data_IF_987565806171
#
_entry.id   IF_987565806171
#
_cell.length_a   1.000
_cell.length_b   1.000
_cell.length_c   1.000
_cell.angle_alpha   90.00
_cell.angle_beta   90.00
_cell.angle_gamma   90.00
#
_symmetry.space_group_name_H-M   'P 1'
#
loop_
_entity.id
_entity.type
_entity.pdbx_description
1 polymer ?
#
# COMPACT_ATOMS: atom_id res chain seq x y z
N UNK A 1 -6.44 -12.62 9.59
CA UNK A 1 -5.90 -11.18 9.08
C UNK A 1 -4.64 -11.25 9.03
N UNK A 2 -3.75 -11.42 7.97
CA UNK A 2 -2.16 -11.55 7.84
C UNK A 2 -1.95 -10.43 8.19
N UNK A 3 -1.03 -9.84 8.34
CA UNK A 3 0.27 -9.12 9.50
C UNK A 3 1.59 -8.73 9.03
N UNK A 4 1.95 -7.34 8.04
CA UNK A 4 3.08 -7.31 7.68
C UNK A 4 3.34 -5.63 8.32
N UNK A 5 4.43 -5.55 7.64
CA UNK A 5 5.18 -4.08 7.61
C UNK A 5 5.41 -3.14 6.30
N UNK A 6 5.31 -1.80 6.78
CA UNK A 6 6.12 -0.79 5.62
C UNK A 6 7.46 -0.53 6.00
N UNK A 7 8.03 -0.58 4.78
CA UNK A 7 9.55 -0.59 4.47
C UNK A 7 9.97 0.57 3.93
N UNK A 8 10.69 0.94 4.15
CA UNK A 8 11.73 2.21 3.39
C UNK A 8 10.81 3.64 3.43
N UNK A 9 9.80 3.84 4.23
CA UNK A 9 8.61 4.72 4.63
C UNK A 9 9.46 6.11 5.25
N UNK A 10 10.30 5.80 6.04
CA UNK A 10 11.08 6.94 7.12
C UNK A 10 12.29 7.61 6.15
N UNK A 11 11.87 7.77 5.20
CA UNK A 11 12.47 8.91 3.85
C UNK A 11 13.80 9.34 4.27
N UNK A 12 14.89 8.70 5.22
CA UNK A 12 15.90 9.39 5.26
C UNK A 12 17.60 7.79 5.39
N UNK A 13 17.79 8.36 3.98
CA UNK A 13 19.12 7.57 4.15
C UNK A 13 18.98 6.35 3.76
N UNK A 14 17.98 5.49 3.77
CA UNK A 14 18.22 3.75 3.38
C UNK A 14 18.62 3.71 2.03
N UNK A 15 20.08 2.77 2.34
CA UNK A 15 20.61 2.32 1.12
C UNK A 15 19.37 1.24 0.76
N UNK A 16 20.05 0.55 0.16
CA UNK A 16 19.21 -0.89 -1.00
C UNK A 16 19.27 -1.59 0.25
N UNK A 17 20.69 -2.15 0.56
CA UNK A 17 21.06 -3.13 1.56
C UNK A 17 20.17 -2.93 3.16
N UNK A 18 19.85 -1.61 3.59
CA UNK A 18 19.07 -1.50 4.19
C UNK A 18 17.68 -1.85 4.40
N UNK A 19 17.27 -1.16 3.05
CA UNK A 19 15.74 -2.12 2.93
C UNK A 19 15.68 -3.50 2.68
N UNK A 20 16.54 -4.27 2.15
CA UNK A 20 17.14 -5.29 2.14
C UNK A 20 17.06 -6.45 3.58
N UNK A 21 17.65 -5.63 4.40
CA UNK A 21 17.98 -6.24 5.79
C UNK A 21 16.46 -6.05 6.82
N UNK A 22 16.15 -4.83 6.14
CA UNK A 22 14.53 -4.64 7.17
C UNK A 22 13.60 -5.58 6.63
N UNK A 23 13.09 -6.17 5.45
CA UNK A 23 12.52 -7.21 4.99
C UNK A 23 13.18 -8.46 5.55
N UNK A 24 14.43 -8.69 5.54
CA UNK A 24 14.69 -10.30 6.21
C UNK A 24 14.22 -10.27 7.43
N UNK A 25 14.61 -9.09 8.12
CA UNK A 25 14.23 -9.12 9.80
C UNK A 25 12.83 -8.91 10.04
N UNK A 26 11.83 -8.34 9.05
CA UNK A 26 10.05 -9.11 8.62
C UNK A 26 10.36 -10.48 8.66
N UNK A 27 10.82 -11.54 7.79
CA UNK A 27 10.67 -12.17 7.20
C UNK A 27 11.07 -12.85 8.39
N UNK A 28 12.22 -12.84 9.63
CA UNK A 28 12.54 -14.06 10.04
C UNK A 28 11.60 -13.75 11.94
N UNK A 29 11.27 -12.67 11.97
CA UNK A 29 9.91 -12.07 12.69
C UNK A 29 8.78 -12.79 12.58
N UNK A 30 8.17 -13.53 11.30
CA UNK A 30 7.57 -14.47 10.73
C UNK A 30 6.21 -13.48 10.02
N UNK A 31 6.61 -12.50 10.04
CA UNK A 31 5.23 -11.10 9.35
C UNK A 31 4.79 -11.49 7.72
N UNK A 32 3.99 -11.58 7.08
CA UNK A 32 3.04 -11.95 6.31
C UNK A 32 3.91 -11.28 4.48
N UNK A 33 3.63 -10.06 5.24
CA UNK A 33 4.43 -9.29 4.21
C UNK A 33 5.22 -8.19 4.37
N UNK A 34 5.82 -7.63 3.22
CA UNK A 34 6.27 -6.02 3.83
C UNK A 34 5.70 -5.70 2.23
N UNK A 35 5.41 -4.22 2.31
CA UNK A 35 5.23 -3.62 1.54
C UNK A 35 5.60 -1.73 1.77
N UNK A 36 6.05 -1.42 0.24
CA UNK A 36 6.94 -0.76 0.11
C UNK A 36 6.32 0.40 -0.78
N UNK A 37 6.44 2.02 -0.31
CA UNK A 37 5.93 2.67 -0.70
C UNK A 37 6.80 3.44 -1.95
N UNK A 38 5.82 3.91 -3.22
CA UNK A 38 6.99 4.50 -4.31
C UNK A 38 6.54 6.29 -4.04
N UNK A 39 7.81 6.40 -3.59
CA UNK A 39 7.72 8.37 -3.26
C UNK A 39 9.17 8.45 -4.27
N UNK A 40 9.90 9.58 -3.91
CA UNK A 40 11.32 10.08 -4.40
C UNK A 40 12.64 9.09 -4.62
N UNK A 41 12.62 8.14 -3.81
CA UNK A 41 13.77 7.53 -3.58
C UNK A 41 13.62 5.88 -4.43
N UNK A 42 13.55 4.91 -3.82
CA UNK A 42 14.20 3.91 -4.73
C UNK A 42 12.52 3.24 -5.64
N UNK A 43 12.68 3.06 -6.96
CA UNK A 43 11.40 2.75 -7.14
C UNK A 43 11.17 1.44 -6.38
N UNK A 44 9.87 1.55 -6.34
CA UNK A 44 9.38 0.40 -5.19
C UNK A 44 9.44 -1.05 -6.15
N UNK A 45 9.26 -1.03 -7.43
CA UNK A 45 8.64 -2.58 -7.91
C UNK A 45 10.18 -3.21 -7.69
N UNK A 46 11.44 -2.21 -8.66
CA UNK A 46 12.17 -2.72 -9.07
C UNK A 46 13.40 -2.99 -7.66
N UNK A 47 13.15 -2.47 -6.23
CA UNK A 47 13.75 -2.51 -5.18
C UNK A 47 12.83 -4.08 -5.05
N UNK A 48 11.69 -4.36 -5.03
CA UNK A 48 11.12 -5.28 -4.56
C UNK A 48 11.57 -6.86 -5.26
N UNK A 49 11.64 -6.21 -6.69
CA UNK A 49 12.28 -8.00 -6.83
C UNK A 49 13.36 -8.17 -6.99
N UNK A 50 14.82 -7.10 -5.65
CA UNK A 50 15.80 -7.53 -5.61
C UNK A 50 15.53 -8.05 -4.06
N UNK A 51 14.50 -7.47 -3.37
CA UNK A 51 14.10 -8.27 -1.96
C UNK A 51 13.44 -9.18 -2.35
N UNK A 52 12.27 -9.78 -3.45
CA UNK A 52 12.36 -10.81 -3.74
C UNK A 52 13.23 -11.66 -4.13
N UNK A 53 14.31 -11.41 -4.31
CA UNK A 53 16.10 -12.63 -4.31
C UNK A 53 16.38 -12.98 -3.20
N UNK A 54 16.22 -11.96 -2.31
CA UNK A 54 17.13 -11.96 -1.13
C UNK A 54 16.38 -12.82 -0.13
N UNK A 55 14.78 -12.63 -0.42
CA UNK A 55 13.72 -13.58 1.24
C UNK A 55 13.06 -14.75 0.43
N UNK A 56 12.85 -15.34 1.30
CA UNK A 56 12.22 -17.01 0.42
C UNK A 56 10.78 -17.23 0.40
N UNK A 57 10.13 -16.44 1.98
CA UNK A 57 8.57 -17.13 2.07
C UNK A 57 7.70 -15.28 2.38
N UNK A 58 8.19 -13.87 2.65
CA UNK A 58 7.86 -13.22 2.78
C UNK A 58 6.75 -12.43 1.66
N UNK A 59 5.63 -12.12 1.93
CA UNK A 59 4.92 -11.52 0.50
C UNK A 59 5.56 -9.98 0.67
N UNK A 60 5.68 -9.73 -0.49
CA UNK A 60 5.86 -8.19 -0.83
C UNK A 60 4.82 -7.15 -2.00
N UNK A 61 4.92 -6.15 -1.71
CA UNK A 61 3.54 -5.40 -2.16
C UNK A 61 4.12 -3.84 -2.09
N UNK A 62 3.56 -3.14 -3.35
CA UNK A 62 3.52 -1.78 -3.32
C UNK A 62 2.96 -1.14 -2.95
N UNK A 63 3.20 -0.16 -1.95
CA UNK A 63 2.01 0.86 -1.23
C UNK A 63 2.13 2.28 -1.60
N UNK A 64 1.70 2.73 -2.20
CA UNK A 64 1.66 2.18 -3.94
C UNK A 64 2.41 2.85 -4.91
N UNK A 65 2.34 1.97 -6.16
CA UNK A 65 3.57 2.99 -7.50
C UNK A 65 2.26 3.96 -8.27
N UNK A 66 2.93 5.01 -8.47
CA UNK A 66 2.24 5.64 -9.04
C UNK A 66 1.69 4.87 -10.77
N UNK A 67 0.52 5.66 -10.93
CA UNK A 67 -0.20 5.41 -12.58
C UNK A 67 0.30 6.18 -13.46
N UNK A 68 0.17 7.13 -13.44
CA UNK A 68 0.36 8.80 -13.99
C UNK A 68 1.97 8.74 -15.13
N UNK A 69 3.11 8.11 -14.06
CA UNK A 69 5.08 8.24 -14.81
C UNK A 69 4.89 6.93 -15.78
N UNK A 70 3.45 6.04 -15.43
CA UNK A 70 4.09 4.91 -16.16
C UNK A 70 3.18 4.09 -16.83
N UNK A 71 2.83 4.05 -18.40
CA UNK A 71 1.72 2.86 -19.30
C UNK A 71 1.35 1.93 -18.71
N UNK A 72 0.60 1.27 -18.78
CA UNK A 72 0.00 0.43 -18.08
C UNK A 72 0.56 -1.05 -18.62
N UNK A 73 1.00 -1.20 -19.78
CA UNK A 73 1.91 -2.57 -20.64
C UNK A 73 3.25 -2.13 -19.88
N UNK A 74 4.25 -0.80 -19.81
CA UNK A 74 5.51 -0.83 -18.77
C UNK A 74 4.77 -1.24 -17.57
N UNK A 75 4.25 -1.26 -16.57
CA UNK A 75 4.20 -1.69 -15.13
C UNK A 75 3.95 -2.92 -15.00
N UNK A 76 2.65 -3.54 -15.96
CA UNK A 76 2.82 -4.89 -16.48
C UNK A 76 3.81 -5.56 -16.30
N UNK A 77 4.59 -5.29 -17.55
CA UNK A 77 6.22 -6.29 -17.65
C UNK A 77 6.76 -5.82 -16.44
N UNK A 78 7.17 -4.62 -15.86
CA UNK A 78 7.96 -4.75 -14.62
C UNK A 78 7.21 -5.41 -13.49
N UNK A 79 6.01 -5.39 -13.14
CA UNK A 79 5.20 -6.31 -11.91
C UNK A 79 5.20 -7.79 -12.34
N UNK A 80 5.33 -8.25 -13.51
CA UNK A 80 5.45 -9.76 -13.67
C UNK A 80 6.90 -10.10 -13.52
N UNK A 81 7.66 -9.47 -14.07
CA UNK A 81 9.17 -9.14 -14.05
C UNK A 81 9.67 -10.17 -12.58
N UNK A 82 9.28 -8.73 -11.55
CA UNK A 82 8.97 -8.59 -10.12
C UNK A 82 8.55 -10.20 -9.49
N UNK A 83 6.90 -10.61 -10.07
CA UNK A 83 6.80 -11.69 -9.74
C UNK A 83 7.35 -12.90 -9.46
N UNK A 84 8.13 -13.37 -11.04
CA UNK A 84 9.01 -13.83 -11.58
C UNK A 84 10.19 -13.86 -10.47
N UNK A 85 10.88 -12.86 -9.94
CA UNK A 85 11.95 -12.73 -9.44
C UNK A 85 11.31 -13.01 -8.38
N UNK A 86 10.59 -13.29 -7.15
CA UNK A 86 10.21 -13.37 -6.11
C UNK A 86 8.93 -14.60 -5.96
N UNK A 87 9.61 -15.72 -6.99
CA UNK A 87 8.30 -16.58 -6.66
C UNK A 87 7.26 -16.61 -6.66
N UNK A 88 6.22 -15.41 -7.37
CA UNK A 88 4.95 -15.17 -6.89
C UNK A 88 4.32 -14.58 -6.21
N UNK A 89 5.25 -14.09 -5.09
CA UNK A 89 4.99 -13.41 -3.76
C UNK A 89 4.77 -12.22 -3.75
N UNK A 90 4.40 -11.29 -5.28
CA UNK A 90 4.39 -9.70 -5.43
C UNK A 90 2.90 -9.66 -5.52
N UNK A 91 2.33 -8.50 -4.57
CA UNK A 91 1.10 -7.65 -4.84
C UNK A 91 1.52 -6.60 -5.59
N UNK A 92 1.02 -6.18 -7.01
CA UNK A 92 1.16 -4.81 -7.34
C UNK A 92 0.22 -3.35 -6.97
N UNK A 93 0.49 -3.30 -5.81
CA UNK A 93 -0.52 -1.66 -5.22
C UNK A 93 -0.31 -0.16 -6.17
N UNK A 94 -1.37 0.09 -6.74
CA UNK A 94 -0.98 1.15 -7.99
C UNK A 94 -2.12 2.21 -7.20
N UNK A 95 -1.56 3.68 -7.61
CA UNK A 95 -2.49 4.37 -6.93
C UNK A 95 -2.06 5.86 -8.38
N UNK A 96 -3.05 7.20 -8.19
CA UNK A 96 -2.91 8.21 -8.82
C UNK A 96 -2.15 9.06 -8.41
N UNK A 97 -1.23 8.83 -6.89
CA UNK A 97 -0.73 9.86 -6.58
C UNK A 97 -1.73 11.33 -6.02
N UNK A 98 -0.88 12.42 -6.04
CA UNK A 98 -1.56 13.59 -5.30
C UNK A 98 -1.74 14.68 -6.65
N UNK A 99 -2.81 15.06 -6.81
CA UNK A 99 -2.74 16.59 -7.73
C UNK A 99 -1.58 17.61 -7.90
N UNK A 100 -1.20 17.81 -7.17
CA UNK A 100 -0.17 18.62 -6.64
C UNK A 100 1.44 18.49 -7.14
N UNK A 101 1.34 16.54 -7.20
CA UNK A 101 3.01 16.22 -7.52
C UNK A 101 2.44 15.75 -9.02
N UNK A 102 1.53 15.15 -9.61
CA UNK A 102 0.86 14.63 -11.20
C UNK A 102 1.17 16.30 -11.76
N UNK A 103 0.55 17.31 -11.27
CA UNK A 103 0.77 18.68 -12.33
C UNK A 103 1.73 19.82 -12.08
N UNK A 104 2.45 19.97 -10.29
CA UNK A 104 2.71 20.75 -10.34
C UNK A 104 4.63 20.24 -10.64
N UNK A 105 5.26 19.27 -10.05
CA UNK A 105 6.34 18.36 -10.22
C UNK A 105 6.58 17.67 -10.99
N UNK A 106 5.28 16.87 -11.68
CA UNK A 106 5.66 16.45 -13.33
C UNK A 106 5.18 16.82 -14.63
N UNK A 107 4.50 17.92 -14.51
CA UNK A 107 3.95 18.88 -15.59
C UNK A 107 3.30 17.84 -16.10
N UNK A 108 2.26 16.74 -15.88
CA UNK A 108 0.94 15.99 -16.49
C UNK A 108 -0.08 16.45 -15.80
N UNK A 109 -1.65 16.17 -16.57
CA UNK A 109 -2.73 16.33 -16.86
C UNK A 109 -3.27 15.62 -15.30
N UNK A 110 -3.80 16.09 -14.39
CA UNK A 110 -4.47 15.35 -13.48
C UNK A 110 -6.41 15.06 -13.80
N UNK A 111 -6.11 15.35 -15.05
CA UNK A 111 -7.70 15.36 -15.30
C UNK A 111 -8.50 14.28 -15.58
N UNK A 112 -10.05 14.21 -14.78
CA UNK A 112 -10.40 12.97 -15.35
C UNK A 112 -9.79 11.62 -14.43
N UNK A 113 -9.66 11.56 -13.24
CA UNK A 113 -8.62 10.57 -12.49
C UNK A 113 -9.38 9.18 -12.57
N UNK A 114 -11.14 9.10 -12.49
CA UNK A 114 -11.75 7.85 -12.17
C UNK A 114 -11.38 7.88 -13.66
N UNK A 115 -11.32 8.26 -14.61
CA UNK A 115 -11.80 7.84 -15.90
C UNK A 115 -10.61 7.12 -16.54
N UNK A 116 -8.70 7.65 -16.07
CA UNK A 116 -7.56 7.40 -16.27
C UNK A 116 -7.67 5.93 -15.64
N UNK A 117 -7.99 5.90 -13.90
CA UNK A 117 -7.84 4.93 -13.13
C UNK A 117 -8.63 3.60 -14.07
N UNK A 118 -9.88 3.78 -14.61
CA UNK A 118 -10.49 2.75 -15.16
C UNK A 118 -10.05 1.96 -16.69
N UNK A 119 -9.72 2.90 -17.15
CA UNK A 119 -8.82 2.56 -18.68
C UNK A 119 -7.29 2.05 -18.42
N UNK A 120 -6.95 2.50 -17.32
CA UNK A 120 -5.57 1.89 -16.99
C UNK A 120 -5.67 0.25 -16.29
N UNK A 121 -7.11 -0.11 -15.56
CA UNK A 121 -6.89 -0.85 -15.26
C UNK A 121 -7.64 -2.03 -16.24
N UNK A 122 -8.57 -1.98 -17.05
CA UNK A 122 -8.69 -2.63 -18.26
C UNK A 122 -7.64 -2.74 -19.26
N UNK A 123 -6.75 -2.18 -19.08
CA UNK A 123 -5.77 -2.43 -19.63
C UNK A 123 -4.34 -3.32 -19.41
N UNK A 124 -4.14 -3.26 -18.12
CA UNK A 124 -3.54 -3.67 -17.13
C UNK A 124 -3.57 -4.76 -16.47
N UNK A 125 -5.23 -5.34 -16.19
CA UNK A 125 -5.48 -6.43 -15.44
C UNK A 125 -5.47 -7.56 -16.45
N UNK A 126 -6.16 -7.44 -17.72
CA UNK A 126 -5.65 -8.94 -19.03
C UNK A 126 -4.55 -9.08 -19.02
N UNK A 127 -3.67 -7.93 -19.17
CA UNK A 127 -1.76 -8.27 -19.27
C UNK A 127 -1.38 -9.05 -17.86
N UNK A 128 -1.63 -9.03 -16.93
CA UNK A 128 -1.20 -9.42 -15.77
C UNK A 128 -1.73 -11.29 -15.59
N UNK A 129 -2.72 -11.38 -16.64
CA UNK A 129 -3.12 -12.51 -16.64
C UNK A 129 -2.27 -13.36 -17.82
N UNK A 130 -1.87 -12.47 -18.90
CA UNK A 130 -0.99 -13.57 -19.62
C UNK A 130 -2.21 -13.30 -21.06
N UNK A 131 -3.07 -12.59 -20.95
CA UNK A 131 -4.23 -12.18 -22.04
C UNK A 131 -4.11 -11.41 -22.94
N UNK A 132 -4.43 -11.28 -24.37
CA UNK A 132 -3.96 -10.49 -24.95
C UNK A 132 -4.89 -8.92 -24.81
N UNK A 133 -4.35 -8.11 -25.08
CA UNK A 133 -5.44 -6.55 -24.93
C UNK A 133 -5.40 -6.38 -26.02
N UNK A 134 -6.70 -5.96 -26.74
CA UNK A 134 -7.13 -5.34 -27.90
C UNK A 134 -8.42 -3.94 -26.96
N UNK A 135 -7.49 -2.45 -26.80
CA UNK A 135 -8.70 -2.04 -25.74
C UNK A 135 -8.36 -0.18 -27.02
N UNK A 136 -9.31 0.38 -27.18
CA UNK A 136 -9.61 1.74 -27.45
C UNK A 136 -10.33 2.75 -26.70
N UNK A 137 -9.15 3.65 -25.41
CA UNK A 137 -10.09 4.52 -24.90
C UNK A 137 -9.92 5.90 -25.14
N UNK A 138 -10.11 7.02 -24.36
CA UNK A 138 -10.14 8.33 -24.74
C UNK A 138 -8.27 8.57 -24.05
N UNK A 139 -7.98 7.76 -22.90
CA UNK A 139 -6.66 7.80 -22.55
C UNK A 139 -5.08 6.48 -23.14
N UNK A 140 -5.86 6.01 -22.87
CA UNK A 140 -5.30 4.24 -23.90
C UNK A 140 -5.56 3.74 -24.73
N UNK A 141 -4.88 3.63 -25.52
CA UNK A 141 -4.70 2.57 -26.80
C UNK A 141 -3.85 1.74 -26.84
N UNK A 142 -4.45 0.55 -26.81
CA UNK A 142 -3.15 -0.90 -27.03
C UNK A 142 -4.38 -1.73 -27.69
N UNK A 143 -3.08 -2.69 -28.93
CA UNK A 143 -3.72 -3.17 -29.94
C UNK A 143 -2.74 -4.88 -30.05
N UNK A 144 -3.68 -5.91 -29.66
CA UNK A 144 -2.82 -7.24 -30.15
C UNK A 144 -1.62 -7.24 -29.03
N UNK A 145 -1.23 -6.92 -27.77
CA UNK A 145 -0.44 -7.07 -26.67
C UNK A 145 -0.45 -8.01 -25.68
N UNK A 146 -0.05 -9.01 -25.73
CA UNK A 146 0.09 -10.05 -24.94
C UNK A 146 1.40 -9.80 -24.26
N UNK A 147 1.40 -10.36 -23.08
CA UNK A 147 3.73 -10.28 -22.17
C UNK A 147 3.16 -11.92 -21.93
N UNK A 148 4.77 -12.51 -22.33
CA UNK A 148 5.26 -13.32 -21.93
C UNK A 148 5.85 -13.99 -20.84
N UNK A 149 6.00 -13.51 -19.39
CA UNK A 149 7.07 -13.64 -18.76
C UNK A 149 7.29 -14.79 -17.83
N UNK A 150 8.05 -15.83 -18.21
CA UNK A 150 8.69 -17.04 -17.65
C UNK A 150 8.97 -16.85 -16.43
N UNK A 151 7.77 -18.19 -15.27
CA UNK A 151 8.32 -18.13 -14.22
C UNK A 151 6.90 -16.89 -13.08
N UNK A 152 6.38 -16.26 -14.30
CA UNK A 152 5.15 -15.21 -13.76
C UNK A 152 4.05 -15.97 -13.92
N UNK A 153 3.19 -15.95 -12.93
CA UNK A 153 1.95 -16.41 -12.36
C UNK A 153 1.35 -15.15 -12.42
N UNK A 154 -0.27 -15.44 -12.68
CA UNK A 154 -0.94 -14.09 -12.22
C UNK A 154 -0.90 -13.46 -10.54
N UNK A 155 -0.70 -11.76 -10.80
CA UNK A 155 -0.49 -11.42 -9.41
C UNK A 155 -1.73 -10.62 -9.22
N UNK A 156 -1.96 -10.84 -7.68
CA UNK A 156 -2.79 -9.60 -7.43
C UNK A 156 -2.91 -7.95 -7.66
N UNK A 157 -3.68 -7.25 -8.05
CA UNK A 157 -3.26 -5.54 -8.35
C UNK A 157 -4.26 -5.37 -7.49
N UNK A 158 -4.31 -4.50 -6.44
CA UNK A 158 -4.68 -3.51 -5.34
C UNK A 158 -4.83 -2.04 -5.17
N UNK A 159 -5.65 -1.29 -5.69
CA UNK A 159 -5.80 0.58 -5.62
C UNK A 159 -5.82 1.03 -4.12
N UNK A 160 -5.16 1.94 -4.55
CA UNK A 160 -5.10 3.13 -3.56
C UNK A 160 -6.28 4.23 -3.97
N UNK A 161 -7.67 3.56 -3.22
CA UNK A 161 -9.04 3.90 -2.86
C UNK A 161 -9.88 4.41 -1.75
N UNK A 162 -9.73 5.51 -1.60
CA UNK A 162 -10.32 6.27 -0.72
C UNK A 162 -11.96 6.83 -0.86
N UNK A 163 -12.46 7.51 -1.62
CA UNK A 163 -13.30 7.96 -2.64
C UNK A 163 -14.57 6.90 -2.85
N UNK A 164 -15.43 6.99 -3.27
CA UNK A 164 -16.77 5.80 -3.25
C UNK A 164 -16.38 5.65 -4.53
N UNK A 165 -16.23 6.33 -5.55
CA UNK A 165 -15.86 6.22 -6.79
C UNK A 165 -14.55 5.31 -7.75
N UNK A 166 -13.78 5.65 -6.66
CA UNK A 166 -12.35 4.73 -6.84
C UNK A 166 -12.51 3.72 -5.88
N UNK A 167 -13.38 3.47 -4.87
CA UNK A 167 -13.49 2.21 -3.80
C UNK A 167 -14.39 1.47 -5.26
N UNK A 168 -15.27 2.24 -6.32
CA UNK A 168 -16.11 1.01 -6.96
C UNK A 168 -15.66 0.62 -7.72
N UNK A 169 -14.68 1.44 -8.58
CA UNK A 169 -13.71 1.30 -9.78
C UNK A 169 -12.87 -0.47 -8.98
N UNK A 170 -12.21 -0.53 -7.77
CA UNK A 170 -11.04 -0.95 -7.71
C UNK A 170 -11.96 -2.42 -7.28
N UNK A 171 -12.91 -2.51 -6.40
CA UNK A 171 -14.39 -3.44 -6.64
C UNK A 171 -14.45 -4.31 -7.94
N UNK A 172 -14.61 -3.49 -9.14
CA UNK A 172 -15.12 -4.22 -10.52
C UNK A 172 -13.73 -4.50 -10.90
N UNK A 173 -12.66 -3.80 -10.78
CA UNK A 173 -11.78 -3.94 -12.17
C UNK A 173 -10.24 -4.85 -11.42
N UNK A 174 -10.06 -4.68 -9.71
CA UNK A 174 -9.00 -5.18 -9.42
C UNK A 174 -9.20 -6.03 -8.04
N UNK A 175 -8.31 -6.37 -7.67
CA UNK A 175 -8.25 -7.61 -6.46
C UNK A 175 -9.01 -6.89 -5.02
N UNK A 176 -8.53 -6.07 -4.79
CA UNK A 176 -8.87 -4.85 -3.98
C UNK A 176 -8.18 -3.29 -4.02
N UNK A 177 -8.21 -3.11 -2.57
CA UNK A 177 -7.62 -1.59 -2.15
C UNK A 177 -6.64 -1.76 -1.33
N UNK A 178 -6.01 -0.53 -1.66
CA UNK A 178 -4.79 -0.40 -0.64
C UNK A 178 -4.77 0.73 0.34
N UNK A 179 -5.30 1.37 1.10
CA UNK A 179 -5.71 2.27 1.79
C UNK A 179 -4.39 3.02 3.15
N UNK A 180 -4.08 4.17 3.39
CA UNK A 180 -3.00 4.63 4.21
C UNK A 180 -3.99 5.64 4.85
N UNK A 181 -3.86 6.08 6.17
CA UNK A 181 -4.14 6.61 7.30
C UNK A 181 -5.80 6.89 7.28
N UNK A 182 -6.42 5.09 6.89
CA UNK A 182 -8.07 5.14 7.52
C UNK A 182 -8.17 4.64 8.51
N UNK A 183 -8.87 5.25 9.59
CA UNK A 183 -8.82 4.81 11.01
C UNK A 183 -10.19 3.33 10.70
N UNK A 184 -10.52 2.52 11.59
CA UNK A 184 -10.88 1.15 12.02
C UNK A 184 -12.49 1.43 11.31
N UNK A 185 -13.30 2.65 11.89
CA UNK A 185 -14.67 2.93 12.19
C UNK A 185 -15.23 3.20 10.50
N UNK A 186 -13.74 3.84 9.34
CA UNK A 186 -14.47 4.29 8.39
C UNK A 186 -13.55 3.28 7.35
N UNK A 187 -13.09 2.12 7.58
CA UNK A 187 -12.70 0.85 7.14
C UNK A 187 -14.12 0.50 7.27
N UNK A 188 -14.63 -0.24 7.81
CA UNK A 188 -15.91 -0.98 8.47
C UNK A 188 -17.37 0.04 7.82
N UNK A 189 -17.84 1.57 7.75
CA UNK A 189 -18.44 2.12 7.62
C UNK A 189 -18.46 2.61 5.84
N UNK A 190 -17.47 2.75 5.39
CA UNK A 190 -17.20 3.35 4.04
C UNK A 190 -16.28 2.61 3.04
N UNK A 191 -15.13 1.97 3.68
CA UNK A 191 -13.80 1.21 2.52
C UNK A 191 -14.64 0.11 2.19
N UNK A 192 -14.34 -1.19 3.29
CA UNK A 192 -15.16 -2.53 2.92
C UNK A 192 -16.39 -2.47 2.48
N UNK A 193 -17.81 -1.83 2.37
CA UNK A 193 -18.92 -1.56 1.52
C UNK A 193 -18.83 -1.13 -0.05
N UNK A 194 -17.82 -0.19 0.12
CA UNK A 194 -17.57 0.50 -0.68
C UNK A 194 -17.00 -0.13 -2.63
N UNK A 195 -16.28 -1.49 -1.52
CA UNK A 195 -15.76 -2.29 -2.77
C UNK A 195 -16.70 -3.06 -3.22
N UNK A 196 -17.94 -3.23 -2.90
CA UNK A 196 -19.07 -3.80 -3.31
C UNK A 196 -18.94 -5.60 -3.22
N UNK A 197 -18.22 -5.98 -2.84
CA UNK A 197 -17.60 -7.61 -2.86
C UNK A 197 -17.30 -7.88 -2.04
N UNK A 198 -17.06 -9.15 -1.32
CA UNK A 198 -16.71 -9.43 0.08
C UNK A 198 -15.10 -10.47 -0.38
N UNK A 199 -15.12 -10.72 -1.04
CA UNK A 199 -13.76 -11.08 -1.61
C UNK A 199 -12.63 -10.51 -1.70
N UNK A 200 -12.79 -9.14 -1.85
CA UNK A 200 -11.46 -8.22 -2.18
C UNK A 200 -10.80 -8.39 -1.11
N UNK A 201 -9.13 -8.49 -1.78
CA UNK A 201 -7.84 -7.73 -0.54
C UNK A 201 -8.44 -6.30 -0.16
N UNK A 202 -8.37 -6.40 1.23
CA UNK A 202 -8.15 -4.75 2.12
C UNK A 202 -7.13 -4.58 2.64
N UNK A 203 -6.15 -3.62 2.30
CA UNK A 203 -4.99 -3.45 2.94
C UNK A 203 -5.17 -2.41 3.64
N UNK A 204 -4.64 -2.36 4.69
CA UNK A 204 -5.05 -1.41 5.97
C UNK A 204 -3.53 -0.80 6.37
N UNK A 205 -2.94 0.17 5.87
CA UNK A 205 -1.96 1.01 6.41
C UNK A 205 -2.13 1.97 7.60
N UNK A 206 -1.64 1.85 8.55
CA UNK A 206 -1.60 2.95 9.30
C UNK A 206 -0.37 3.13 10.45
N UNK A 207 0.39 4.00 10.88
CA UNK A 207 1.07 4.30 11.94
C UNK A 207 0.86 3.48 13.24
N UNK A 208 2.36 2.53 14.10
CA UNK A 208 2.08 2.25 15.17
C UNK A 208 3.15 2.12 15.70
N UNK A 209 3.57 2.18 17.09
CA UNK A 209 4.64 1.93 18.24
C UNK A 209 4.01 1.66 19.32
N UNK A 210 4.78 0.86 19.81
CA UNK A 210 4.74 -0.02 21.08
C UNK A 210 5.87 1.04 21.70
N UNK A 211 4.97 2.08 22.90
CA UNK A 211 5.86 2.52 24.02
C UNK A 211 4.56 3.14 25.12
N UNK A 212 5.12 3.64 25.74
CA UNK A 212 4.85 3.93 27.03
C UNK A 212 4.81 5.38 27.24
N UNK A 213 5.14 6.31 26.28
CA UNK A 213 5.73 7.36 26.05
C UNK A 213 4.78 7.86 24.59
N UNK A 214 3.08 7.93 25.07
CA UNK A 214 2.24 8.06 24.59
C UNK A 214 1.98 9.52 23.52
N UNK A 215 2.36 10.82 24.91
CA UNK A 215 2.41 11.92 24.45
C UNK A 215 3.42 12.31 23.29
N UNK A 216 4.59 11.92 23.56
CA UNK A 216 5.49 12.16 22.85
C UNK A 216 5.35 11.44 21.59
N UNK A 217 4.82 10.61 21.41
CA UNK A 217 4.65 9.80 20.09
C UNK A 217 3.94 10.73 19.53
N UNK A 218 2.98 10.69 19.95
CA UNK A 218 1.39 11.33 19.51
C UNK A 218 2.29 12.77 18.37
N UNK A 219 2.81 13.34 19.43
CA UNK A 219 3.95 14.76 18.94
C UNK A 219 4.85 14.24 17.63
N UNK A 220 5.50 13.47 17.88
CA UNK A 220 6.55 13.11 16.56
C UNK A 220 5.98 12.73 15.30
N UNK A 221 4.60 11.67 15.77
CA UNK A 221 3.71 11.55 14.54
C UNK A 221 2.90 12.38 13.87
N UNK A 222 2.30 13.27 14.59
CA UNK A 222 1.83 14.51 14.19
C UNK A 222 2.55 14.80 13.33
N UNK A 223 3.71 15.37 13.79
CA UNK A 223 4.72 16.29 12.77
C UNK A 223 5.27 15.67 11.77
N UNK A 224 5.31 14.36 11.86
CA UNK A 224 5.87 13.59 10.66
C UNK A 224 5.21 13.58 9.55
N UNK A 225 3.93 13.25 9.87
CA UNK A 225 2.82 13.13 9.17
C UNK A 225 1.63 14.28 8.59
N UNK A 226 1.94 15.79 8.95
CA UNK A 226 1.31 16.64 8.67
C UNK A 226 1.00 16.88 7.29
N UNK A 227 1.71 16.77 6.91
CA UNK A 227 0.94 17.09 5.09
C UNK A 227 -0.21 15.78 5.23
N UNK A 228 -0.24 15.14 5.60
CA UNK A 228 -1.84 14.07 5.02
C UNK A 228 -2.59 14.65 5.71
N UNK A 229 -2.93 15.43 6.82
CA UNK A 229 -3.82 15.70 7.72
C UNK A 229 -4.27 17.19 6.54
N UNK A 230 -3.48 17.80 5.50
CA UNK A 230 -3.50 18.40 4.87
C UNK A 230 -4.59 18.13 3.45
N UNK A 231 -4.11 17.26 2.69
CA UNK A 231 -4.55 16.53 1.50
C UNK A 231 -6.00 16.24 1.58
N UNK A 232 -6.90 16.69 0.72
CA UNK A 232 -8.14 16.63 0.86
C UNK A 232 -8.77 14.85 0.67
N UNK A 233 -8.12 14.03 0.02
CA UNK A 233 -8.54 12.66 0.26
C UNK A 233 -8.80 11.91 1.63
N UNK A 234 -6.95 12.48 1.97
CA UNK A 234 -7.25 11.89 3.80
C UNK A 234 -7.75 12.84 4.94
N UNK A 235 -8.19 13.99 4.41
CA UNK A 235 -8.83 14.90 5.67
C UNK A 235 -10.14 14.20 5.64
N UNK A 236 -11.03 13.86 4.63
CA UNK A 236 -12.19 13.27 4.39
C UNK A 236 -12.26 12.30 4.78
N UNK A 237 -11.20 11.36 5.18
CA UNK A 237 -11.08 9.99 5.67
C UNK A 237 -10.89 10.61 7.66
N UNK A 238 -10.12 11.11 8.06
CA UNK A 238 -10.11 11.61 9.02
C UNK A 238 -11.04 12.59 9.94
N UNK A 239 -11.67 13.20 9.50
CA UNK A 239 -13.49 13.72 9.22
C UNK A 239 -14.20 12.22 9.12
N UNK A 240 -14.38 11.38 8.55
CA UNK A 240 -15.36 10.61 8.58
C UNK A 240 -14.93 9.44 10.05
N UNK A 241 -13.56 9.54 10.61
CA UNK A 241 -13.47 8.65 11.69
C UNK A 241 -13.52 9.19 12.90
N UNK A 242 -13.83 10.99 12.81
CA UNK A 242 -14.28 11.64 13.54
C UNK A 242 -12.99 11.96 14.41
N UNK A 243 -12.08 12.12 13.70
CA UNK A 243 -10.49 12.98 14.43
C UNK A 243 -9.91 14.26 13.97
N UNK A 244 -9.04 14.73 14.81
CA UNK A 244 -8.52 16.12 14.51
C UNK A 244 -7.13 15.94 13.06
N UNK A 245 -6.48 14.70 13.75
CA UNK A 245 -5.38 14.65 12.70
C UNK A 245 -4.68 12.86 12.91
N UNK A 246 -3.80 13.06 11.65
CA UNK A 246 -2.90 11.99 11.45
C UNK A 246 -2.55 11.09 13.06
N UNK A 247 -2.24 11.83 14.26
CA UNK A 247 -1.54 11.12 15.42
C UNK A 247 -2.64 10.31 15.71
N UNK A 248 -3.70 10.61 15.74
CA UNK A 248 -5.07 10.58 16.20
C UNK A 248 -5.51 8.29 15.80
N UNK A 249 -5.00 8.44 13.95
CA UNK A 249 -5.18 7.57 13.44
C UNK A 249 -3.98 6.46 13.85
N UNK A 250 -3.23 6.40 14.37
CA UNK A 250 -1.59 6.18 14.89
C UNK A 250 -2.29 5.45 16.11
N UNK A 251 -1.58 4.06 16.08
CA UNK A 251 -1.94 2.96 17.02
C UNK A 251 -0.37 3.24 17.68
N UNK A 252 -0.69 3.62 19.28
CA UNK A 252 0.10 3.94 20.23
C UNK A 252 -0.17 3.50 21.36
N UNK A 253 0.66 3.05 22.20
CA UNK A 253 0.22 2.42 23.59
C UNK A 253 1.12 1.12 24.19
N UNK A 254 0.69 0.80 24.97
CA UNK A 254 1.16 -0.65 25.42
C UNK A 254 0.48 -1.80 24.90
N UNK A 255 1.21 -3.35 24.73
CA UNK A 255 0.65 -4.61 23.76
C UNK A 255 -0.70 -4.36 23.62
N UNK A 256 -1.54 -4.75 24.73
CA UNK A 256 -2.88 -4.93 25.16
C UNK A 256 -3.84 -3.73 23.97
N UNK A 257 -3.24 -2.45 24.02
CA UNK A 257 -3.57 -1.46 23.21
C UNK A 257 -3.49 -1.86 21.81
N UNK A 258 -2.19 -2.40 21.55
CA UNK A 258 -2.02 -2.16 19.91
C UNK A 258 -2.92 -3.52 19.82
N UNK A 259 -2.65 -4.36 20.56
CA UNK A 259 -3.83 -5.53 20.30
C UNK A 259 -5.24 -6.03 19.88
N UNK A 260 -5.61 -4.62 20.67
CA UNK A 260 -6.85 -3.91 20.63
C UNK A 260 -7.29 -3.28 19.65
N UNK A 261 -6.68 -2.26 18.99
CA UNK A 261 -6.73 -1.54 17.89
C UNK A 261 -6.56 -2.61 16.25
N UNK A 262 -5.45 -3.74 16.66
CA UNK A 262 -5.31 -4.03 15.37
C UNK A 262 -6.67 -4.91 15.13
N UNK A 263 -7.12 -5.29 16.32
CA UNK A 263 -8.44 -6.40 16.29
C UNK A 263 -9.29 -6.06 15.49
N UNK A 264 -9.60 -4.18 15.87
CA UNK A 264 -10.50 -3.42 15.06
C UNK A 264 -10.45 -3.33 13.86
N UNK A 265 -8.87 -3.62 13.49
CA UNK A 265 -9.08 -3.51 11.39
C UNK A 265 -9.38 -4.71 11.10
N UNK A 266 -9.14 -5.99 12.18
CA UNK A 266 -9.57 -7.16 11.81
C UNK A 266 -10.62 -7.06 11.48
N UNK A 267 -11.92 -6.62 12.61
CA UNK A 267 -12.86 -7.09 12.56
C UNK A 267 -13.48 -5.99 11.62
N UNK A 268 -13.25 -4.74 10.98
CA UNK A 268 -13.79 -4.14 10.24
C UNK A 268 -13.63 -4.34 8.76
N UNK A 269 -12.96 -5.91 8.68
CA UNK A 269 -12.79 -6.35 7.20
C UNK A 269 -11.67 -6.22 6.54
N UNK A 270 -10.58 -6.06 7.39
CA UNK A 270 -9.30 -5.80 7.18
C UNK A 270 -8.39 -6.89 6.31
N UNK A 271 -7.82 -7.28 5.31
CA UNK A 271 -7.05 -8.89 5.45
C UNK A 271 -6.23 -8.97 5.09
N UNK A 272 -5.29 -7.84 5.08
CA UNK A 272 -3.92 -7.49 5.61
C UNK A 272 -3.42 -6.20 6.11
N UNK A 273 -3.10 -5.97 7.61
CA UNK A 273 -2.83 -5.19 8.30
C UNK A 273 -1.28 -4.76 7.90
N UNK A 274 -0.89 -3.54 7.36
CA UNK A 274 0.13 -2.91 6.77
C UNK A 274 0.94 -2.27 8.32
N UNK A 275 1.37 -2.50 8.91
CA UNK A 275 2.24 -1.77 10.22
C UNK A 275 3.21 -0.73 9.84
N UNK A 276 2.95 0.46 10.08
CA UNK A 276 3.57 1.32 9.20
C UNK A 276 4.74 1.76 11.01
N UNK A 277 5.88 0.91 11.27
CA UNK A 277 6.26 0.91 12.62
C UNK A 277 6.87 2.34 12.54
N UNK A 278 6.99 3.07 13.45
CA UNK A 278 7.28 4.48 13.72
C UNK A 278 8.76 4.59 15.14
N UNK A 279 9.50 4.83 14.21
CA UNK A 279 11.00 4.83 15.41
C UNK A 279 10.68 6.44 16.05
N UNK A 280 9.82 6.21 16.96
CA UNK A 280 10.22 7.60 18.18
C UNK A 280 10.88 7.60 19.12
N UNK A 281 11.43 6.74 19.75
CA UNK A 281 12.49 6.94 20.67
C UNK A 281 13.27 5.52 20.22
N UNK A 282 14.35 5.36 21.05
CA UNK A 282 15.32 4.34 21.18
C UNK A 282 14.66 2.96 20.88
N UNK A 283 14.78 1.95 20.41
CA UNK A 283 14.40 0.51 20.23
C UNK A 283 13.21 0.45 19.97
N UNK A 284 12.42 1.53 20.18
CA UNK A 284 10.80 1.40 19.57
C UNK A 284 10.46 0.67 18.36
N UNK A 285 11.55 0.60 17.39
CA UNK A 285 11.07 -0.07 15.90
C UNK A 285 11.27 -1.42 17.21
N UNK A 286 12.35 -1.74 17.12
CA UNK A 286 12.52 -3.48 17.55
C UNK A 286 11.74 -3.69 18.35
N UNK A 287 11.08 -3.00 19.51
CA UNK A 287 9.94 -3.59 20.73
C UNK A 287 8.45 -3.78 19.78
N UNK A 288 8.28 -2.92 18.89
CA UNK A 288 6.77 -3.22 17.53
C UNK A 288 7.11 -4.42 17.29
N UNK A 289 8.15 -4.57 16.30
CA UNK A 289 8.42 -5.25 15.51
C UNK A 289 8.05 -6.83 16.10
N UNK A 290 9.00 -7.02 17.70
CA UNK A 290 8.91 -8.25 18.37
C UNK A 290 6.96 -8.57 18.89
N UNK A 291 6.58 -7.78 19.32
CA UNK A 291 5.28 -7.37 19.54
C UNK A 291 4.71 -7.68 18.72
N UNK A 292 4.31 -7.17 16.79
CA UNK A 292 4.00 -8.10 15.99
C UNK A 292 4.50 -9.69 16.07
N UNK A 293 5.58 -9.69 15.67
CA UNK A 293 5.53 -11.21 15.78
C UNK A 293 5.12 -12.23 16.71
N UNK A 294 5.13 -11.75 18.08
CA UNK A 294 4.16 -12.13 18.91
C UNK A 294 2.05 -12.11 18.91
N UNK A 295 2.51 -11.59 17.49
CA UNK A 295 0.36 -11.69 17.25
C UNK A 295 0.56 -12.95 15.90
N UNK A 296 1.60 -13.77 15.79
CA UNK A 296 1.67 -14.94 14.36
C UNK A 296 2.00 -16.06 15.49
#
# INVERSE_FOLDING_TARGET
MRIGTMIGADGANNTLDDIINVAKRAEAAGLDNVWLANIFGFDAISTLAIVGRETDRIGLGTAVTPTYPRHPTAIAQQALTTAAASKNRFTLGIGLSHQVVIENMLGMSYDKPAKHMREYLEVLMPLTRGETVNYDGDQYSVHGLALDVPGADRMPVVVAALGPVMLKIAGELADGTNTWMVGPNTMAKHIVPGLGRSDATVVGGVPIVLTTNIDQARETIGKNLVMYGQLPSYRAMLDREGVEGPQDIAIIGDENTLRGEIKRFEDAGVTDFNAAIMDVEEGAYDRTLEFLSSMK
#
